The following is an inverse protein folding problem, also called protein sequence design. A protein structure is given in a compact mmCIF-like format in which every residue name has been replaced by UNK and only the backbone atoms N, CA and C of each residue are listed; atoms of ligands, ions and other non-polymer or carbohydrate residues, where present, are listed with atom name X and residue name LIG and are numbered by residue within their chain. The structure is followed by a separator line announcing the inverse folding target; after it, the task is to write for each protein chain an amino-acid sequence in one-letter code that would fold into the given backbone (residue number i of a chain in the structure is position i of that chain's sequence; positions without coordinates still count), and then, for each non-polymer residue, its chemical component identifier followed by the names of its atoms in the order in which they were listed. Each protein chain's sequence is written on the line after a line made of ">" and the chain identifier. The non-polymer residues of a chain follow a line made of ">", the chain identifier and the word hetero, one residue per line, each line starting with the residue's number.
data_IF_091136716712
#
_entry.id   IF_091136716712
#
_cell.length_a   1.000
_cell.length_b   1.000
_cell.length_c   1.000
_cell.angle_alpha   90.00
_cell.angle_beta   90.00
_cell.angle_gamma   90.00
#
_symmetry.space_group_name_H-M   'P 1'
#
loop_
_entity.id
_entity.type
_entity.pdbx_description
1 polymer ?
#
# COMPACT_ATOMS: atom_id res chain seq x y z
N UNK A 1 -7.74 5.85 -4.24
CA UNK A 1 -7.23 6.71 -3.00
C UNK A 1 -6.00 6.75 -2.73
N UNK A 2 -4.96 8.10 -3.21
CA UNK A 2 -3.49 7.81 -2.91
C UNK A 2 -3.15 7.97 -1.63
N UNK A 3 -2.26 7.35 -1.23
CA UNK A 3 -1.83 7.31 0.02
C UNK A 3 -0.17 7.25 -0.01
N UNK A 4 0.21 8.59 -0.04
CA UNK A 4 1.62 8.97 -0.36
C UNK A 4 2.74 8.86 0.98
N UNK A 5 2.10 8.53 1.99
CA UNK A 5 2.57 8.13 3.20
C UNK A 5 2.40 7.04 4.09
N UNK A 6 2.22 5.75 3.59
CA UNK A 6 2.31 4.20 4.36
C UNK A 6 3.51 4.35 4.90
N UNK A 7 4.31 4.67 5.94
CA UNK A 7 5.14 4.29 6.95
C UNK A 7 4.18 3.22 7.61
N UNK A 8 5.21 2.23 8.19
CA UNK A 8 4.71 1.20 8.66
C UNK A 8 3.55 1.11 9.48
N UNK A 9 2.62 0.91 9.58
CA UNK A 9 1.22 -0.14 9.82
C UNK A 9 -0.05 0.73 10.45
N UNK A 10 -0.62 -0.25 9.92
CA UNK A 10 -2.25 -0.25 10.39
C UNK A 10 -3.05 0.11 9.42
N UNK A 11 -3.09 1.49 8.43
CA UNK A 11 -3.80 2.11 8.15
C UNK A 11 -4.24 1.27 6.62
N UNK A 12 -3.29 1.14 5.90
CA UNK A 12 -3.36 0.74 4.90
C UNK A 12 -4.00 -1.19 4.64
N UNK A 13 -4.37 -1.28 5.24
CA UNK A 13 -4.66 -3.15 5.47
C UNK A 13 -6.13 -2.67 6.06
N UNK A 14 -6.57 -1.16 6.89
CA UNK A 14 -7.67 -1.52 7.50
C UNK A 14 -8.97 -0.65 6.03
N UNK A 15 -7.98 -0.22 5.21
CA UNK A 15 -8.70 0.29 4.19
C UNK A 15 -9.15 -0.44 3.18
N UNK A 16 -8.56 -1.81 3.01
CA UNK A 16 -8.35 -2.64 2.01
C UNK A 16 -10.30 -3.13 2.70
N UNK A 17 -10.01 -3.40 3.75
CA UNK A 17 -11.29 -4.33 4.20
C UNK A 17 -12.56 -3.19 4.43
N UNK A 18 -12.51 -2.16 4.58
CA UNK A 18 -13.37 -0.75 3.99
C UNK A 18 -14.16 -1.07 2.77
N UNK A 19 -12.79 -1.11 2.42
CA UNK A 19 -13.58 -0.94 0.81
C UNK A 19 -14.44 -2.55 0.16
N UNK A 20 -14.37 -3.16 0.87
CA UNK A 20 -14.64 -4.57 0.80
C UNK A 20 -13.91 -4.91 -0.53
N UNK A 21 -12.50 -4.28 -0.44
CA UNK A 21 -12.02 -4.83 -1.94
C UNK A 21 -12.14 -4.73 -3.64
N UNK A 22 -12.68 -3.09 -3.12
CA UNK A 22 -13.23 -2.33 -4.33
C UNK A 22 -12.69 -1.49 -4.71
N UNK A 23 -12.08 -1.36 -5.75
CA UNK A 23 -11.08 0.03 -6.09
C UNK A 23 -9.65 -0.27 -5.99
N UNK A 24 -9.19 0.70 -6.46
CA UNK A 24 -7.49 0.80 -6.30
C UNK A 24 -7.30 1.31 -5.42
N UNK A 25 -5.82 1.17 -4.64
CA UNK A 25 -5.23 1.64 -3.56
C UNK A 25 -3.82 1.55 -4.25
N UNK A 26 -2.96 3.09 -4.32
CA UNK A 26 -1.64 3.15 -4.81
C UNK A 26 -0.67 3.28 -3.80
N UNK A 27 0.09 2.43 -3.25
CA UNK A 27 0.57 2.84 -1.88
C UNK A 27 2.22 2.93 -2.68
N UNK A 28 2.70 4.11 -2.09
CA UNK A 28 4.33 4.56 -2.82
C UNK A 28 5.38 4.45 -1.54
N UNK A 29 6.20 3.83 -1.79
CA UNK A 29 7.37 3.85 -0.87
C UNK A 29 8.80 3.67 -1.56
N UNK A 30 9.49 4.38 -1.12
CA UNK A 30 11.10 4.73 -1.25
C UNK A 30 11.80 3.73 -1.25
N UNK A 31 11.62 2.90 -0.24
CA UNK A 31 12.72 1.79 -0.02
C UNK A 31 12.10 0.83 -0.29
N UNK A 32 12.37 -0.03 -1.15
CA UNK A 32 12.21 -1.45 -1.55
C UNK A 32 12.73 -2.44 -0.62
N UNK A 33 13.35 -2.40 0.80
CA UNK A 33 13.04 -3.42 1.50
C UNK A 33 11.77 -2.71 2.36
N UNK A 34 11.60 -1.89 2.53
CA UNK A 34 9.71 -1.31 3.04
C UNK A 34 8.83 -2.26 2.12
N UNK A 35 8.97 -1.64 0.99
CA UNK A 35 8.33 -2.44 -0.15
C UNK A 35 7.94 -3.69 -0.16
N UNK A 36 9.07 -4.43 0.19
CA UNK A 36 9.05 -5.86 0.11
C UNK A 36 7.88 -5.91 1.81
N UNK A 37 8.51 -5.58 2.63
CA UNK A 37 7.77 -5.86 3.72
C UNK A 37 6.11 -5.79 4.24
N UNK A 38 5.95 -4.31 3.07
CA UNK A 38 4.74 -4.23 2.97
C UNK A 38 3.62 -4.99 1.77
N UNK A 39 4.22 -5.44 0.64
CA UNK A 39 3.74 -6.74 -0.39
C UNK A 39 3.47 -7.96 0.65
N UNK A 40 4.39 -8.16 1.66
CA UNK A 40 3.91 -9.84 2.36
C UNK A 40 3.12 -9.43 3.49
N UNK A 41 2.98 -8.09 4.01
CA UNK A 41 1.75 -8.25 4.86
C UNK A 41 0.51 -8.26 4.45
N UNK A 42 0.30 -7.26 3.13
CA UNK A 42 -0.85 -7.38 1.88
C UNK A 42 -1.08 -8.69 1.63
N UNK A 43 -0.45 -9.41 1.05
CA UNK A 43 -0.63 -11.18 0.85
C UNK A 43 -1.33 -11.64 2.15
N UNK A 44 -0.83 -11.42 3.28
CA UNK A 44 -1.09 -11.83 4.89
C UNK A 44 -2.34 -11.44 4.94
N UNK A 45 -3.10 -10.38 4.70
CA UNK A 45 -4.10 -9.85 4.80
C UNK A 45 -5.31 -9.89 3.86
N UNK A 46 -4.95 -9.92 2.82
CA UNK A 46 -5.68 -10.82 1.61
C UNK A 46 -6.23 -9.06 0.77
N UNK A 47 -5.37 -8.55 1.49
CA UNK A 47 -6.36 -7.07 0.56
C UNK A 47 -5.46 -7.16 -0.53
N UNK A 48 -6.02 -7.06 -1.92
CA UNK A 48 -5.75 -7.56 -3.17
C UNK A 48 -6.08 -6.45 -3.96
N UNK A 49 -6.03 -5.09 -3.16
CA UNK A 49 -6.62 -3.74 -4.16
C UNK A 49 -5.67 -2.93 -4.22
N UNK A 50 -4.21 -2.82 -3.17
CA UNK A 50 -3.21 -2.17 -3.10
C UNK A 50 -2.10 -2.69 -4.05
N UNK A 51 -1.70 -1.73 -4.65
CA UNK A 51 -0.66 -1.76 -5.29
C UNK A 51 0.83 -1.25 -4.79
N UNK A 52 1.79 -1.20 -4.92
CA UNK A 52 3.60 -0.79 -4.23
C UNK A 52 4.13 -0.57 -5.24
N UNK A 53 3.95 1.02 -5.46
CA UNK A 53 5.00 1.54 -6.00
C UNK A 53 6.22 2.08 -5.73
N UNK A 54 7.39 1.44 -6.28
CA UNK A 54 8.96 1.94 -5.52
C UNK A 54 9.44 3.12 -6.25
N UNK A 55 8.94 4.25 -5.95
CA UNK A 55 9.37 5.73 -6.25
C UNK A 55 9.65 6.85 -5.15
N UNK A 56 10.08 7.71 -5.63
CA UNK A 56 9.97 9.22 -4.14
C UNK A 56 8.88 9.21 -4.87
N UNK A 57 7.90 9.82 -4.00
CA UNK A 57 6.24 10.40 -3.43
C UNK A 57 6.33 11.23 -4.11
N UNK A 58 7.36 12.38 -4.74
CA UNK A 58 7.04 13.62 -5.32
C UNK A 58 6.64 12.96 -6.81
N UNK A 59 7.26 12.04 -7.60
CA UNK A 59 7.24 11.86 -8.33
C UNK A 59 6.05 10.61 -8.49
N UNK A 60 5.49 10.30 -8.18
CA UNK A 60 4.05 9.70 -7.24
C UNK A 60 2.86 10.07 -8.74
N UNK A 61 1.80 9.29 -9.70
CA UNK A 61 0.84 10.03 -10.16
C UNK A 61 -0.14 10.35 -10.05
#
# INVERSE_FOLDING_TARGET
>A
MVDLCAAPGGKTTHIGELMENKGRIIAVELLESRARRLRQLLERTGARIVEVLVMDGKDAP
#
